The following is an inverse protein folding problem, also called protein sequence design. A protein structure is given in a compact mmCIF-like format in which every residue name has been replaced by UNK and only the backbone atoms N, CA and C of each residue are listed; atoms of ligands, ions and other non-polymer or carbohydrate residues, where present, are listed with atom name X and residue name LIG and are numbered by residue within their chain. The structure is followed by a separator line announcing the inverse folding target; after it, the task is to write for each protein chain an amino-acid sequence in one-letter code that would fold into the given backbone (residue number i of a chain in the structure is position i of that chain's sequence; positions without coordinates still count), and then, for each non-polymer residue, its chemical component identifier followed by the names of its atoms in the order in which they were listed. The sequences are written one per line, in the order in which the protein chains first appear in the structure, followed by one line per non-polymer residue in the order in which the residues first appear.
data_IF_755929210835
#
_entry.id   IF_755929210835
#
_cell.length_a   1.000
_cell.length_b   1.000
_cell.length_c   1.000
_cell.angle_alpha   90.00
_cell.angle_beta   90.00
_cell.angle_gamma   90.00
#
_symmetry.space_group_name_H-M   'P 1'
#
loop_
_entity.id
_entity.type
_entity.pdbx_description
1 polymer ?
#
# COMPACT_ATOMS: atom_id res chain seq x y z
N UNK A 1 -19.38 -6.18 -7.56
CA UNK A 1 -19.53 -4.66 -7.44
C UNK A 1 -18.88 -3.70 -7.64
N UNK A 2 -19.13 -2.15 -8.46
CA UNK A 2 -17.98 -1.77 -9.25
C UNK A 2 -18.21 -0.66 -8.11
N UNK A 3 -17.53 0.71 -7.91
CA UNK A 3 -17.42 1.82 -7.18
C UNK A 3 -16.41 2.68 -7.75
N UNK A 4 -16.93 4.15 -7.83
CA UNK A 4 -16.02 4.79 -8.96
C UNK A 4 -16.40 6.47 -8.14
N UNK A 5 -15.39 6.71 -7.56
CA UNK A 5 -15.25 8.22 -6.83
C UNK A 5 -13.92 9.09 -7.35
N UNK A 6 -14.73 10.20 -7.42
CA UNK A 6 -13.41 11.26 -8.02
C UNK A 6 -13.50 12.63 -6.40
N UNK A 7 -12.06 12.86 -6.31
CA UNK A 7 -11.84 14.12 -5.69
C UNK A 7 -10.98 15.47 -5.97
N UNK A 8 -11.33 16.16 -5.95
CA UNK A 8 -10.32 17.49 -6.37
C UNK A 8 -9.85 17.59 -4.93
N UNK A 9 -8.79 18.29 -5.11
CA UNK A 9 -8.21 18.44 -4.00
C UNK A 9 -7.27 19.69 -4.07
N UNK A 10 -6.82 20.69 -3.02
CA UNK A 10 -6.44 21.98 -3.23
C UNK A 10 -5.16 21.85 -1.58
N UNK A 11 -4.11 22.11 -2.22
CA UNK A 11 -3.12 21.84 -0.93
C UNK A 11 -1.67 23.27 -1.52
N UNK A 12 -1.78 23.94 -0.37
CA UNK A 12 -1.31 24.76 0.01
C UNK A 12 -1.10 26.00 -1.40
N UNK A 13 -2.17 26.00 -2.48
CA UNK A 13 -3.15 27.13 -3.38
C UNK A 13 -2.61 26.12 -4.47
N UNK A 14 -1.74 24.02 -4.80
CA UNK A 14 -1.89 23.90 -5.74
C UNK A 14 -3.06 23.03 -5.94
N UNK A 15 -3.81 23.36 -6.91
CA UNK A 15 -4.99 22.52 -7.50
C UNK A 15 -4.73 20.99 -7.96
N UNK A 16 -5.65 20.00 -7.66
CA UNK A 16 -5.57 18.68 -7.86
C UNK A 16 -6.74 18.21 -7.82
N UNK A 17 -6.90 16.89 -8.97
CA UNK A 17 -8.04 16.11 -9.02
C UNK A 17 -7.08 14.46 -8.33
N UNK A 18 -7.96 13.53 -8.09
CA UNK A 18 -7.83 12.67 -8.19
C UNK A 18 -9.65 11.44 -8.65
N UNK A 19 -8.84 10.24 -9.16
CA UNK A 19 -10.12 9.29 -9.59
C UNK A 19 -9.42 8.03 -9.11
N UNK A 20 -10.80 7.12 -8.57
CA UNK A 20 -10.83 5.90 -8.08
C UNK A 20 -11.94 5.37 -8.86
N UNK A 21 -11.59 3.69 -9.11
CA UNK A 21 -12.16 3.03 -9.53
C UNK A 21 -12.12 1.69 -8.83
N UNK A 22 -12.84 0.89 -7.84
CA UNK A 22 -12.87 -0.14 -6.95
C UNK A 22 -14.04 -1.10 -7.42
N UNK A 23 -13.15 -2.71 -7.82
CA UNK A 23 -13.96 -3.95 -8.02
C UNK A 23 -14.32 -4.84 -6.80
N UNK A 24 -15.07 -5.19 -7.04
CA UNK A 24 -14.95 -6.24 -5.55
C UNK A 24 -16.01 -7.72 -6.06
N UNK A 25 -15.34 -8.66 -6.05
CA UNK A 25 -16.18 -9.70 -6.34
C UNK A 25 -16.50 -11.02 -5.34
N UNK A 26 -17.28 -11.40 -4.86
CA UNK A 26 -17.71 -12.49 -3.73
C UNK A 26 -17.54 -13.60 -4.55
N UNK A 27 -17.43 -14.54 -3.86
CA UNK A 27 -17.46 -16.12 -4.78
C UNK A 27 -16.74 -16.10 -5.61
N UNK A 28 -15.05 -15.70 -5.90
CA UNK A 28 -14.90 -15.84 -7.26
C UNK A 28 -14.19 -17.42 -7.73
N UNK A 29 -13.53 -18.24 -6.28
CA UNK A 29 -13.80 -19.93 -6.49
C UNK A 29 -14.75 -20.44 -5.56
N UNK A 30 -15.91 -20.24 -5.57
CA UNK A 30 -17.30 -20.74 -5.05
C UNK A 30 -16.64 -21.60 -3.89
N UNK A 31 -15.91 -20.79 -2.97
CA UNK A 31 -15.63 -20.86 -1.76
C UNK A 31 -15.61 -19.65 -0.39
N UNK A 32 -16.84 -18.72 -1.32
CA UNK A 32 -16.74 -17.60 -0.73
C UNK A 32 -15.58 -16.64 -0.19
N UNK A 33 -14.93 -16.88 -1.13
CA UNK A 33 -13.99 -15.58 -1.26
C UNK A 33 -13.85 -13.95 -1.67
N UNK A 34 -13.37 -13.34 -0.89
CA UNK A 34 -13.76 -11.83 -1.64
C UNK A 34 -12.44 -11.60 -1.89
N UNK A 35 -12.70 -11.05 -3.37
CA UNK A 35 -11.37 -10.55 -4.45
C UNK A 35 -12.23 -8.59 -4.24
N UNK A 36 -10.83 -7.73 -3.61
CA UNK A 36 -11.27 -6.59 -4.17
C UNK A 36 -9.73 -6.24 -5.02
N UNK A 37 -10.24 -5.22 -6.38
CA UNK A 37 -9.36 -4.71 -6.61
C UNK A 37 -9.24 -3.22 -6.84
N UNK A 38 -8.46 -2.31 -6.63
CA UNK A 38 -9.07 -0.86 -6.55
C UNK A 38 -7.74 -0.17 -7.69
N UNK A 39 -8.16 0.25 -8.43
CA UNK A 39 -6.93 1.75 -8.98
C UNK A 39 -7.18 2.79 -8.76
N UNK A 40 -6.63 3.82 -8.52
CA UNK A 40 -6.17 4.89 -8.24
C UNK A 40 -5.10 6.38 -9.13
N UNK A 41 -5.66 6.98 -9.63
CA UNK A 41 -4.95 8.17 -10.23
C UNK A 41 -5.16 9.70 -9.66
N UNK A 42 -4.00 10.03 -9.51
CA UNK A 42 -4.06 11.34 -8.90
C UNK A 42 -3.06 12.12 -9.83
N UNK A 43 -3.57 13.36 -10.34
CA UNK A 43 -2.51 14.59 -10.72
C UNK A 43 -3.78 16.05 -10.00
N UNK A 44 -1.83 16.96 -9.74
CA UNK A 44 -1.75 18.07 -9.16
C UNK A 44 -0.82 18.87 -9.58
N UNK A 45 -1.24 20.41 -10.11
CA UNK A 45 -0.60 20.83 -10.31
C UNK A 45 0.48 21.86 -9.86
N UNK A 46 1.63 21.62 -9.49
CA UNK A 46 2.77 21.94 -8.62
C UNK A 46 2.82 23.30 -9.11
N UNK A 47 2.38 24.85 -8.53
CA UNK A 47 2.61 26.37 -8.82
C UNK A 47 3.93 26.62 -7.29
N UNK A 48 4.81 27.26 -8.16
CA UNK A 48 5.84 28.07 -7.62
C UNK A 48 7.14 27.49 -7.16
N UNK A 49 7.72 26.27 -7.93
CA UNK A 49 8.99 26.29 -8.17
C UNK A 49 9.51 27.01 -8.91
N UNK A 50 10.82 28.50 -8.87
CA UNK A 50 11.03 28.65 -10.07
C UNK A 50 12.11 28.17 -10.88
N UNK A 51 12.28 26.79 -10.79
CA UNK A 51 13.51 26.43 -11.67
C UNK A 51 12.13 25.47 -12.93
N UNK A 52 13.18 25.73 -14.35
CA UNK A 52 12.46 25.63 -15.73
C UNK A 52 11.92 23.71 -15.73
N UNK A 53 11.52 23.01 -14.51
CA UNK A 53 10.91 22.22 -14.95
C UNK A 53 9.55 22.10 -14.39
N UNK A 54 8.51 22.53 -15.40
CA UNK A 54 6.78 22.63 -15.09
C UNK A 54 6.68 20.28 -15.50
N UNK A 55 7.28 19.87 -13.71
CA UNK A 55 6.70 18.81 -13.61
C UNK A 55 5.48 18.68 -12.83
N UNK A 56 4.26 18.62 -12.81
CA UNK A 56 3.14 18.45 -12.19
C UNK A 56 3.86 17.06 -11.14
N UNK A 57 2.98 16.94 -10.03
CA UNK A 57 2.59 15.53 -9.31
C UNK A 57 1.71 14.91 -10.16
N UNK A 58 2.18 13.43 -10.52
CA UNK A 58 1.23 12.53 -10.77
C UNK A 58 1.48 11.24 -9.79
N UNK A 59 0.27 10.61 -9.28
CA UNK A 59 0.04 9.20 -8.56
C UNK A 59 -0.57 8.42 -9.58
N UNK A 60 -0.27 7.14 -9.34
CA UNK A 60 -0.61 6.09 -10.01
C UNK A 60 -0.95 4.59 -8.61
N UNK A 61 -1.70 4.30 -8.50
CA UNK A 61 -1.82 3.49 -7.07
C UNK A 61 -2.81 2.36 -7.88
N UNK A 62 -2.40 0.68 -7.48
CA UNK A 62 -2.82 -0.31 -8.04
C UNK A 62 -3.03 -1.01 -6.72
N UNK A 63 -4.05 -1.80 -6.48
CA UNK A 63 -4.13 -2.46 -5.26
C UNK A 63 -5.07 -3.87 -5.43
N UNK A 64 -4.79 -5.02 -5.03
CA UNK A 64 -4.98 -6.18 -5.11
C UNK A 64 -5.42 -6.56 -3.98
N UNK A 65 -6.87 -7.38 -2.97
CA UNK A 65 -6.59 -8.12 -1.99
C UNK A 65 -7.24 -9.00 -2.33
N UNK A 66 -7.45 -10.21 -2.07
CA UNK A 66 -7.92 -11.45 -1.52
C UNK A 66 -8.04 -12.24 -0.42
N UNK A 67 -9.31 -12.26 0.60
CA UNK A 67 -9.76 -12.52 1.74
C UNK A 67 -10.73 -13.91 1.53
N UNK A 68 -9.75 -14.88 2.21
CA UNK A 68 -10.26 -16.28 2.35
C UNK A 68 -11.01 -16.46 3.31
N UNK A 69 -12.22 -16.97 3.74
CA UNK A 69 -13.03 -17.17 5.05
C UNK A 69 -12.76 -18.73 5.94
N UNK A 70 -11.21 -18.92 5.27
CA UNK A 70 -11.01 -19.91 5.73
C UNK A 70 -9.12 -19.89 6.14
N UNK A 71 -8.77 -21.11 7.09
CA UNK A 71 -7.34 -20.68 7.48
C UNK A 71 -6.76 -21.48 6.18
N UNK A 72 -5.43 -21.07 5.26
CA UNK A 72 -4.87 -21.09 4.03
C UNK A 72 -3.28 -21.12 4.73
N UNK A 73 -3.25 -22.48 5.36
CA UNK A 73 -1.78 -22.57 5.50
C UNK A 73 -1.03 -24.05 4.75
N UNK A 74 -0.51 -24.47 3.71
CA UNK A 74 0.10 -25.57 3.22
C UNK A 74 0.65 -26.69 4.34
N UNK A 75 1.30 -26.59 5.08
CA UNK A 75 1.85 -27.36 6.23
C UNK A 75 1.24 -27.82 7.31
N UNK A 76 -0.01 -27.63 7.59
CA UNK A 76 -1.52 -27.66 8.44
C UNK A 76 -2.04 -28.82 7.75
N UNK A 77 -2.44 -30.19 8.92
CA UNK A 77 -3.20 -31.23 8.72
C UNK A 77 -4.81 -30.52 8.36
N UNK A 78 -5.69 -30.83 7.94
CA UNK A 78 -6.84 -30.60 7.54
C UNK A 78 -8.13 -30.46 8.71
N UNK A 79 -7.52 -31.24 9.64
CA UNK A 79 -8.71 -30.63 11.22
C UNK A 79 -8.06 -29.99 11.91
N UNK A 80 -6.76 -29.88 11.95
CA UNK A 80 -6.66 -28.47 12.42
C UNK A 80 -6.83 -26.83 11.96
N UNK A 81 -6.95 -27.01 10.42
CA UNK A 81 -7.91 -25.91 9.67
C UNK A 81 -9.18 -25.66 10.02
N UNK A 82 -9.46 -27.13 10.16
CA UNK A 82 -11.42 -27.07 10.52
C UNK A 82 -11.60 -26.36 12.06
N UNK A 83 -10.33 -26.69 12.75
CA UNK A 83 -10.79 -25.87 14.28
C UNK A 83 -10.89 -24.77 14.44
N UNK A 84 -9.67 -24.16 13.56
CA UNK A 84 -9.39 -22.02 13.68
C UNK A 84 -10.32 -21.98 12.59
N UNK A 85 -11.16 -21.22 13.36
CA UNK A 85 -12.15 -20.21 12.71
C UNK A 85 -11.14 -18.84 12.38
N UNK A 86 -10.11 -18.62 11.62
CA UNK A 86 -9.49 -17.86 10.92
C UNK A 86 -9.83 -17.50 9.84
N UNK A 87 -9.46 -16.65 9.25
CA UNK A 87 -9.62 -15.74 7.48
C UNK A 87 -7.92 -15.70 7.38
N UNK A 88 -7.93 -16.21 5.79
CA UNK A 88 -6.59 -15.44 5.61
C UNK A 88 -6.77 -14.34 4.33
N UNK A 89 -5.99 -13.76 4.28
CA UNK A 89 -5.92 -12.13 3.86
C UNK A 89 -4.78 -12.63 2.82
N UNK A 90 -4.89 -12.12 1.58
CA UNK A 90 -3.25 -11.88 0.57
C UNK A 90 -3.52 -10.35 -0.05
N UNK A 91 -2.72 -9.55 -0.08
CA UNK A 91 -2.70 -8.36 -0.45
C UNK A 91 -1.59 -8.30 -0.88
N UNK A 92 -1.53 -7.35 -2.72
CA UNK A 92 -0.56 -7.20 -3.28
C UNK A 92 -0.92 -5.21 -3.61
N UNK A 93 -0.12 -4.36 -3.41
CA UNK A 93 -0.11 -2.69 -3.76
C UNK A 93 0.78 -2.45 -4.80
N UNK A 94 0.45 -1.54 -5.88
CA UNK A 94 1.66 -0.72 -6.19
C UNK A 94 1.50 0.29 -6.16
N UNK A 95 2.08 1.84 -5.98
CA UNK A 95 2.59 2.68 -6.26
C UNK A 95 3.66 3.66 -6.62
N UNK A 96 2.93 4.11 -8.18
CA UNK A 96 3.82 5.22 -8.70
C UNK A 96 3.60 6.58 -8.20
N UNK A 97 4.83 7.65 -7.85
CA UNK A 97 4.24 8.76 -7.87
C UNK A 97 5.85 9.20 -8.20
N UNK A 98 5.36 10.57 -9.06
CA UNK A 98 6.62 11.19 -9.89
C UNK A 98 6.08 12.58 -9.54
N UNK A 99 7.02 13.21 -8.48
CA UNK A 99 7.14 15.01 -8.47
C UNK A 99 8.13 15.43 -9.00
N UNK A 100 8.22 16.74 -8.99
CA UNK A 100 9.16 17.57 -9.47
C UNK A 100 10.74 16.90 -8.64
N UNK A 101 10.85 16.91 -7.54
CA UNK A 101 12.01 16.29 -7.07
C UNK A 101 12.87 14.94 -7.37
N UNK A 102 11.97 14.16 -6.94
CA UNK A 102 12.00 12.61 -7.94
C UNK A 102 10.53 11.61 -7.90
N UNK A 103 11.22 10.49 -8.82
CA UNK A 103 9.98 9.52 -8.99
C UNK A 103 10.50 8.33 -7.66
N UNK A 104 8.94 7.91 -7.18
CA UNK A 104 9.10 6.68 -6.29
C UNK A 104 8.14 5.83 -7.00
N UNK A 105 8.34 4.66 -6.37
CA UNK A 105 7.68 3.27 -6.56
C UNK A 105 7.82 2.60 -5.54
N UNK A 106 6.37 2.24 -4.85
CA UNK A 106 6.51 1.13 -3.88
C UNK A 106 5.70 0.04 -4.36
N UNK A 107 6.17 -0.87 -4.10
CA UNK A 107 5.67 -2.44 -4.26
C UNK A 107 5.61 -3.43 -3.17
N UNK A 108 4.42 -3.44 -2.57
CA UNK A 108 3.57 -4.20 -1.38
C UNK A 108 3.33 -5.77 -1.34
N UNK A 109 4.22 -6.16 -1.10
CA UNK A 109 3.04 -7.70 -0.67
C UNK A 109 2.81 -8.50 0.50
N UNK A 110 1.46 -8.59 1.15
CA UNK A 110 1.23 -8.97 2.30
C UNK A 110 0.68 -10.61 2.22
N UNK A 111 0.62 -11.04 3.63
CA UNK A 111 0.14 -12.40 4.16
C UNK A 111 -0.08 -12.05 5.21
N UNK A 112 -1.57 -12.48 5.42
CA UNK A 112 -2.54 -12.09 7.05
C UNK A 112 -3.31 -13.17 7.37
N UNK A 113 -3.36 -13.29 8.61
CA UNK A 113 -4.34 -14.16 9.06
C UNK A 113 -4.73 -13.09 10.52
N UNK A 114 -6.27 -13.62 10.40
CA UNK A 114 -7.26 -13.18 10.96
C UNK A 114 -7.99 -14.14 11.79
N UNK A 115 -8.38 -13.71 13.27
CA UNK A 115 -9.30 -15.06 13.76
C UNK A 115 -9.56 -14.23 15.27
N UNK A 116 -11.00 -14.21 15.65
CA UNK A 116 -11.79 -13.55 17.05
C UNK A 116 -12.01 -14.88 17.63
N UNK A 117 -11.87 -14.69 18.81
CA UNK A 117 -12.75 -15.33 19.93
C UNK A 117 -14.03 -14.90 20.74
N UNK A 118 -14.77 -15.34 20.14
CA UNK A 118 -16.43 -14.49 20.29
C UNK A 118 -16.42 -14.46 21.75
N UNK A 119 -16.26 -15.32 22.05
CA UNK A 119 -16.59 -15.51 24.14
C UNK A 119 -15.74 -14.30 24.72
N UNK A 120 -14.29 -13.84 24.33
CA UNK A 120 -13.66 -12.88 25.10
C UNK A 120 -13.70 -11.70 24.00
N UNK A 121 -14.31 -11.23 23.25
CA UNK A 121 -14.29 -9.96 22.23
C UNK A 121 -13.20 -9.74 22.03
N UNK A 122 -12.21 -10.81 21.63
CA UNK A 122 -10.48 -10.49 21.08
C UNK A 122 -10.26 -10.54 19.99
N UNK A 123 -9.79 -9.99 19.29
CA UNK A 123 -9.28 -10.18 17.76
C UNK A 123 -7.33 -10.43 17.24
N UNK A 124 -7.30 -11.36 16.84
CA UNK A 124 -6.06 -11.64 16.81
C UNK A 124 -5.51 -11.22 15.25
N UNK A 125 -4.81 -10.56 14.93
CA UNK A 125 -3.96 -10.50 13.35
C UNK A 125 -2.86 -10.70 13.42
N UNK A 126 -2.01 -12.07 13.03
CA UNK A 126 -0.77 -12.46 12.65
C UNK A 126 -0.15 -11.92 11.34
N UNK A 127 0.54 -10.95 10.67
CA UNK A 127 1.02 -10.67 9.46
C UNK A 127 2.65 -11.91 9.07
N UNK A 128 2.08 -12.66 8.96
CA UNK A 128 3.53 -13.64 8.11
C UNK A 128 4.21 -13.31 7.58
N UNK A 129 3.87 -12.47 6.58
CA UNK A 129 4.84 -11.64 5.59
C UNK A 129 4.48 -10.70 5.03
N UNK A 130 4.90 -9.23 5.20
CA UNK A 130 4.82 -8.06 4.79
C UNK A 130 6.03 -7.55 4.04
N UNK A 131 6.39 -7.53 2.88
CA UNK A 131 7.44 -7.23 2.26
C UNK A 131 6.47 -5.69 1.55
N UNK A 132 7.64 -4.81 1.49
CA UNK A 132 7.52 -3.31 1.23
C UNK A 132 8.86 -3.43 -0.02
N UNK A 133 8.91 -3.00 -1.17
CA UNK A 133 10.15 -2.63 -1.37
C UNK A 133 9.67 -1.33 -1.89
N UNK A 134 10.44 -0.88 -1.77
CA UNK A 134 10.47 1.37 -2.12
C UNK A 134 11.83 1.49 -3.58
N UNK A 135 11.69 2.11 -4.23
CA UNK A 135 12.47 2.28 -5.45
C UNK A 135 12.24 3.34 -5.94
N UNK A 136 13.74 4.13 -6.18
CA UNK A 136 14.01 5.30 -6.46
C UNK A 136 14.80 5.94 -7.47
N UNK A 137 14.12 5.67 -9.07
CA UNK A 137 14.04 5.85 -10.10
C UNK A 137 15.27 6.60 -10.70
N UNK A 138 14.89 8.15 -10.19
CA UNK A 138 15.29 9.49 -10.47
C UNK A 138 15.08 10.05 -8.84
N UNK A 139 16.12 10.83 -8.88
CA UNK A 139 16.06 12.08 -8.21
C UNK A 139 16.33 13.37 -8.84
N UNK A 140 16.20 14.67 -8.73
CA UNK A 140 16.63 15.75 -9.30
C UNK A 140 17.48 16.22 -8.79
N UNK A 141 18.90 16.35 -9.87
CA UNK A 141 20.61 16.49 -9.43
C UNK A 141 20.19 18.03 -8.50
N UNK A 142 19.67 18.88 -9.07
CA UNK A 142 19.37 19.92 -7.83
C UNK A 142 19.13 19.37 -6.68
N UNK A 143 18.26 19.26 -6.33
CA UNK A 143 17.23 18.56 -4.53
C UNK A 143 18.76 17.44 -4.26
N UNK A 144 19.45 16.83 -5.14
CA UNK A 144 20.72 15.99 -4.48
C UNK A 144 21.53 16.96 -3.80
N UNK A 145 22.00 17.96 -4.64
CA UNK A 145 23.42 18.64 -3.85
C UNK A 145 22.64 19.53 -3.14
N UNK A 146 21.38 20.28 -3.49
CA UNK A 146 21.38 21.31 -2.47
C UNK A 146 21.09 20.48 -0.84
N UNK A 147 19.92 19.36 -1.14
CA UNK A 147 19.70 18.89 0.20
C UNK A 147 20.04 17.45 0.69
N UNK A 148 20.78 16.42 -0.13
CA UNK A 148 21.18 15.25 0.14
C UNK A 148 22.60 15.01 0.48
N UNK A 149 23.33 15.68 -0.23
CA UNK A 149 24.65 15.96 -0.35
C UNK A 149 25.50 16.30 0.56
N UNK A 150 24.60 17.66 1.17
CA UNK A 150 24.99 17.99 2.99
C UNK A 150 25.24 17.24 3.50
N UNK A 151 26.45 17.19 4.82
CA UNK A 151 26.35 16.38 5.88
C UNK A 151 25.60 16.06 6.85
N UNK A 152 24.79 17.58 7.50
CA UNK A 152 24.00 17.80 8.49
C UNK A 152 22.63 17.10 7.85
N UNK A 153 22.23 16.36 6.62
CA UNK A 153 21.23 15.74 6.77
C UNK A 153 21.25 14.01 6.38
N UNK A 154 21.41 13.66 7.24
CA UNK A 154 22.09 12.46 7.16
C UNK A 154 20.50 11.42 6.96
N UNK A 155 19.82 12.37 7.58
CA UNK A 155 18.01 11.46 8.42
C UNK A 155 17.45 11.41 6.63
N UNK A 156 17.65 12.78 6.00
CA UNK A 156 16.76 13.06 4.87
C UNK A 156 17.65 12.13 3.31
N UNK A 157 18.81 12.12 3.52
CA UNK A 157 19.65 11.22 2.91
C UNK A 157 18.78 9.68 2.63
N UNK A 158 18.77 9.17 3.82
CA UNK A 158 18.16 7.90 4.12
C UNK A 158 16.91 7.57 3.92
N UNK A 159 15.86 8.52 3.28
CA UNK A 159 14.72 8.53 3.37
C UNK A 159 14.30 8.69 1.74
N UNK A 160 15.33 8.78 0.67
CA UNK A 160 15.56 8.72 -0.64
C UNK A 160 16.22 7.60 -1.37
N UNK A 161 16.61 6.65 -0.26
CA UNK A 161 17.05 5.03 -0.91
C UNK A 161 16.30 4.57 -0.96
N UNK A 162 17.04 3.63 -2.20
CA UNK A 162 16.42 2.35 -2.10
C UNK A 162 16.06 1.18 -1.06
N UNK A 163 14.73 0.49 -0.83
CA UNK A 163 14.56 -0.46 0.21
C UNK A 163 14.08 -1.49 0.10
N UNK A 164 14.74 -2.44 0.74
CA UNK A 164 13.41 -3.97 0.84
C UNK A 164 13.42 -4.09 2.54
N UNK A 165 12.16 -4.02 2.42
CA UNK A 165 11.89 -3.97 4.00
C UNK A 165 11.12 -5.50 4.32
N UNK A 166 11.36 -6.57 4.98
CA UNK A 166 10.47 -7.70 5.49
C UNK A 166 10.29 -7.22 6.61
N UNK A 167 8.91 -7.93 6.97
CA UNK A 167 8.44 -7.74 8.18
C UNK A 167 7.71 -8.55 8.94
N UNK A 168 7.18 -9.18 9.67
CA UNK A 168 6.32 -10.10 10.69
C UNK A 168 5.91 -9.41 12.12
N UNK A 169 4.38 -9.52 11.95
CA UNK A 169 3.59 -9.05 12.96
C UNK A 169 2.91 -9.44 13.69
N UNK A 170 2.38 -9.26 15.04
CA UNK A 170 1.20 -10.03 15.45
C UNK A 170 0.33 -8.61 16.35
N UNK A 171 -0.39 -8.29 16.11
CA UNK A 171 -1.53 -7.54 16.39
C UNK A 171 -2.69 -8.35 17.73
N UNK A 172 -3.12 -7.81 18.73
CA UNK A 172 -4.04 -8.18 19.56
C UNK A 172 -5.16 -7.09 19.68
N UNK A 173 -6.33 -7.42 19.62
CA UNK A 173 -7.47 -6.31 20.21
C UNK A 173 -8.58 -6.99 21.07
N UNK A 174 -8.53 -5.83 22.35
CA UNK A 174 -9.19 -6.31 23.14
C UNK A 174 -10.53 -5.43 23.06
N UNK A 175 -11.88 -5.50 23.48
CA UNK A 175 -13.10 -4.60 22.93
C UNK A 175 -14.24 -5.26 23.59
#
# INVERSE_FOLDING_TARGET
SVSFEVEGTNSAGDLGAAASVAFQHRNMFKGSETFMFKLRGAYEAVSGLQSSLNQDYIELGAEATINFPRFMFPFVSSDFKRRIRATTEFGLQYNYQMRPEFTRIVASAGWSYKWGVQQQRSQHRIDLLDINYLYMPSIDQTFKEDYLEKDENYILKYNYEDRFIVRTGYSYIYN
#
